data_IF_767618316661
#
_entry.id   IF_767618316661
#
_cell.length_a   1.000
_cell.length_b   1.000
_cell.length_c   1.000
_cell.angle_alpha   90.00
_cell.angle_beta   90.00
_cell.angle_gamma   90.00
#
_symmetry.space_group_name_H-M   'P 1'
#
loop_
_entity.id
_entity.type
_entity.pdbx_description
1 polymer ?
#
# COMPACT_ATOMS: atom_id res chain seq x y z
N UNK A 1 2.35 7.22 15.57
CA UNK A 1 3.74 7.30 14.70
C UNK A 1 3.87 8.69 13.45
N UNK A 2 5.32 9.32 12.66
CA UNK A 2 5.06 10.60 12.41
C UNK A 2 6.00 9.72 11.14
N UNK A 3 5.35 10.92 10.02
CA UNK A 3 6.02 10.52 8.73
C UNK A 3 6.44 12.05 8.31
N UNK A 4 8.07 11.91 8.16
CA UNK A 4 8.17 13.06 7.94
C UNK A 4 9.37 13.65 6.70
N UNK A 5 9.50 12.31 6.20
CA UNK A 5 10.22 12.50 4.72
C UNK A 5 9.24 11.31 3.71
N UNK A 6 8.84 11.66 2.94
CA UNK A 6 8.02 10.88 2.25
C UNK A 6 7.92 11.51 0.71
N UNK A 7 7.76 10.79 -0.56
CA UNK A 7 7.98 11.24 -2.11
C UNK A 7 7.02 12.44 -1.86
N UNK A 8 6.00 12.62 -1.58
CA UNK A 8 5.55 14.27 -1.30
C UNK A 8 5.57 15.10 -0.35
N UNK A 9 6.88 14.77 0.58
CA UNK A 9 6.85 15.92 1.77
C UNK A 9 7.27 17.12 1.88
N UNK A 10 7.34 17.46 0.08
CA UNK A 10 7.78 18.76 0.27
C UNK A 10 6.35 19.64 -0.08
N UNK A 11 5.33 19.51 -0.03
CA UNK A 11 4.17 19.65 -0.95
C UNK A 11 2.92 19.36 0.37
N UNK A 12 3.60 18.84 1.55
CA UNK A 12 2.50 18.15 2.97
C UNK A 12 3.14 18.01 4.10
N UNK A 13 2.49 18.96 4.84
CA UNK A 13 2.67 18.34 6.58
C UNK A 13 3.38 17.13 6.89
N UNK A 14 3.78 16.79 7.69
CA UNK A 14 4.15 15.60 8.40
C UNK A 14 3.10 14.70 8.66
N UNK A 15 2.62 13.53 8.06
CA UNK A 15 1.71 12.94 8.54
C UNK A 15 1.16 11.94 9.80
N UNK A 16 0.91 12.53 10.70
CA UNK A 16 0.98 12.25 12.16
C UNK A 16 -0.55 10.62 11.91
N UNK A 17 -0.49 9.82 12.42
CA UNK A 17 -1.24 8.88 12.37
C UNK A 17 -0.61 7.83 14.13
N UNK A 18 -2.38 7.92 14.81
CA UNK A 18 -2.38 7.18 15.79
C UNK A 18 -2.70 5.58 15.23
N UNK A 19 -1.89 4.76 15.76
CA UNK A 19 -1.51 3.19 15.28
C UNK A 19 -2.83 2.79 16.57
N UNK A 20 -3.60 2.05 15.71
CA UNK A 20 -4.43 0.87 17.00
C UNK A 20 -3.42 0.10 17.81
N UNK A 21 -4.14 0.15 18.95
CA UNK A 21 -3.22 -0.38 19.94
C UNK A 21 -3.12 -2.23 20.15
N UNK A 22 -3.85 -2.90 19.43
CA UNK A 22 -3.53 -4.37 18.73
C UNK A 22 -2.30 -4.49 18.03
N UNK A 23 -1.90 -3.44 16.78
CA UNK A 23 -1.12 -3.03 15.81
C UNK A 23 0.33 -2.30 16.70
N UNK A 24 -0.02 -1.61 17.99
CA UNK A 24 1.74 -0.99 18.97
C UNK A 24 1.68 -1.97 19.80
N UNK A 25 1.15 -3.34 19.89
CA UNK A 25 1.53 -4.53 21.22
C UNK A 25 2.57 -5.38 19.94
N UNK A 26 1.88 -5.32 19.23
CA UNK A 26 3.07 -6.39 18.19
C UNK A 26 4.09 -5.47 17.88
N UNK A 27 4.41 -4.45 17.61
CA UNK A 27 5.26 -3.69 17.25
C UNK A 27 6.40 -3.34 18.59
N UNK A 28 5.44 -3.55 19.40
CA UNK A 28 6.51 -3.05 21.08
C UNK A 28 6.96 -4.44 21.03
N UNK A 29 6.55 -5.40 21.12
CA UNK A 29 7.16 -7.24 20.88
C UNK A 29 7.80 -7.71 20.47
N UNK A 30 7.52 -6.93 18.95
CA UNK A 30 9.07 -7.23 17.45
C UNK A 30 9.93 -6.35 18.28
N UNK A 31 9.88 -5.01 18.53
CA UNK A 31 11.00 -3.88 18.75
C UNK A 31 11.70 -4.68 20.00
N UNK A 32 11.14 -5.25 21.41
CA UNK A 32 12.00 -6.01 22.41
C UNK A 32 12.61 -7.22 21.99
N UNK A 33 11.95 -8.02 21.22
CA UNK A 33 12.72 -9.55 21.01
C UNK A 33 13.94 -9.21 19.91
N UNK A 34 13.92 -7.98 19.13
CA UNK A 34 14.81 -7.63 18.30
C UNK A 34 14.97 -5.98 17.98
N UNK A 35 15.83 -5.33 19.34
CA UNK A 35 16.15 -4.00 18.89
C UNK A 35 16.77 -3.69 17.54
N UNK A 36 16.36 -2.93 17.08
CA UNK A 36 16.51 -2.52 15.88
C UNK A 36 16.18 -0.69 15.97
N UNK A 37 17.17 -0.08 15.31
CA UNK A 37 16.85 0.98 14.61
C UNK A 37 15.74 1.58 13.32
N UNK A 38 15.50 0.60 12.81
CA UNK A 38 15.05 0.61 11.38
C UNK A 38 13.23 -0.31 11.91
N UNK A 39 12.30 0.61 11.76
CA UNK A 39 11.21 -0.63 11.82
C UNK A 39 11.27 -1.82 10.49
N UNK A 40 11.90 -1.77 9.56
CA UNK A 40 11.82 -2.75 9.01
C UNK A 40 13.50 -3.20 8.03
N UNK A 41 13.43 -4.01 8.62
CA UNK A 41 15.48 -4.48 8.54
C UNK A 41 15.50 -5.53 7.81
N UNK A 42 16.49 -5.81 7.08
CA UNK A 42 17.29 -7.06 6.44
C UNK A 42 17.97 -8.09 7.34
N UNK A 43 17.94 -9.34 6.85
CA UNK A 43 18.72 -10.18 7.63
C UNK A 43 19.76 -9.89 8.47
N UNK A 44 20.58 -8.65 8.12
CA UNK A 44 21.96 -8.06 8.97
C UNK A 44 21.53 -6.92 9.72
N UNK A 45 20.53 -6.58 9.93
CA UNK A 45 19.71 -5.76 11.01
C UNK A 45 19.80 -4.15 10.51
N UNK A 46 20.38 -4.32 8.79
CA UNK A 46 20.45 -2.80 7.89
C UNK A 46 19.36 -2.71 7.50
N UNK A 47 18.92 -1.36 7.35
CA UNK A 47 17.81 -0.65 6.47
C UNK A 47 18.24 -1.25 4.98
N UNK A 48 16.28 -2.19 4.96
CA UNK A 48 16.10 -2.27 3.32
C UNK A 48 16.47 -1.20 2.13
N UNK A 49 17.07 -1.40 1.19
CA UNK A 49 17.09 -1.39 -0.06
C UNK A 49 15.67 -1.17 -0.76
N UNK A 50 15.31 -0.13 -1.62
CA UNK A 50 13.94 0.05 -2.09
C UNK A 50 13.62 -1.39 -2.65
N UNK A 51 14.24 -1.63 -3.53
CA UNK A 51 14.11 -3.13 -4.38
C UNK A 51 13.87 -4.05 -3.14
N UNK A 52 15.42 -4.48 -2.36
CA UNK A 52 14.81 -5.14 -1.17
C UNK A 52 13.66 -5.40 -0.01
N UNK A 53 13.18 -3.86 0.14
CA UNK A 53 11.86 -3.96 0.33
C UNK A 53 10.65 -4.64 -0.04
N UNK A 54 10.69 -4.08 -1.34
CA UNK A 54 9.83 -4.45 -2.78
C UNK A 54 9.74 -6.01 -2.44
N UNK A 55 10.77 -6.69 -2.82
CA UNK A 55 10.49 -7.93 -2.90
C UNK A 55 10.28 -8.79 -1.40
N UNK A 56 10.84 -8.34 -0.11
CA UNK A 56 10.72 -9.15 0.95
C UNK A 56 8.91 -8.84 1.37
N UNK A 57 7.68 -7.59 1.03
CA UNK A 57 6.93 -7.76 0.81
C UNK A 57 6.29 -8.78 -0.01
N UNK A 58 6.69 -8.71 -1.02
CA UNK A 58 5.76 -9.57 -2.23
C UNK A 58 6.08 -10.96 -1.54
N UNK A 59 7.11 -11.42 -1.09
CA UNK A 59 7.34 -12.86 -0.33
C UNK A 59 6.60 -13.00 0.71
N UNK A 60 6.23 -11.94 1.81
CA UNK A 60 5.62 -11.81 2.57
C UNK A 60 3.81 -12.17 2.47
N UNK A 61 3.63 -11.41 1.63
CA UNK A 61 2.36 -11.37 0.90
C UNK A 61 2.13 -12.70 0.46
N UNK A 62 2.46 -13.43 -0.58
CA UNK A 62 2.80 -14.56 -0.95
C UNK A 62 2.21 -15.79 0.17
N UNK A 63 2.90 -15.67 1.08
CA UNK A 63 2.43 -16.42 1.84
C UNK A 63 1.33 -16.48 2.78
N UNK A 64 1.04 -14.68 2.88
CA UNK A 64 -0.55 -14.41 3.21
C UNK A 64 -1.81 -14.92 2.39
N UNK A 65 -1.45 -14.96 1.46
CA UNK A 65 -2.45 -14.85 0.25
C UNK A 65 -2.20 -15.81 -0.74
N UNK A 66 -2.22 -16.91 -0.23
CA UNK A 66 -2.03 -19.11 -0.42
C UNK A 66 -1.28 -18.69 -2.22
N UNK A 67 -0.37 -18.09 -2.14
CA UNK A 67 0.44 -18.25 -3.72
C UNK A 67 0.29 -17.25 -4.93
N UNK A 68 -0.35 -15.82 -4.01
CA UNK A 68 -0.33 -14.56 -4.31
C UNK A 68 0.31 -13.25 -4.16
N UNK A 69 1.15 -12.81 -4.67
CA UNK A 69 2.21 -11.67 -4.49
C UNK A 69 1.86 -10.18 -4.48
N UNK A 70 0.55 -10.03 -4.40
CA UNK A 70 0.02 -8.31 -4.28
C UNK A 70 1.44 -7.55 -3.92
N UNK A 71 2.09 -6.73 -4.64
CA UNK A 71 3.08 -5.95 -4.03
C UNK A 71 1.99 -4.29 -3.28
N UNK A 72 2.74 -3.58 -2.65
CA UNK A 72 2.06 -2.24 -2.22
C UNK A 72 1.05 -1.54 -2.88
N UNK A 73 2.03 -1.48 -4.01
CA UNK A 73 1.22 -0.83 -5.21
C UNK A 73 -0.80 -1.43 -5.09
N UNK A 74 -0.54 -2.70 -5.54
CA UNK A 74 -1.73 -3.57 -5.25
C UNK A 74 -2.72 -3.35 -4.27
N UNK A 75 -2.58 -3.56 -3.04
CA UNK A 75 -2.31 -3.33 -2.09
C UNK A 75 -3.47 -2.03 -1.78
N UNK A 76 -2.78 -1.02 -2.18
CA UNK A 76 -3.29 0.29 -2.50
C UNK A 76 -4.19 0.70 -3.45
N UNK A 77 -3.95 0.10 -4.38
CA UNK A 77 -5.60 -0.40 -5.57
C UNK A 77 -6.81 -0.79 -4.78
N UNK A 78 -6.59 -2.49 -4.13
CA UNK A 78 -7.79 -2.81 -3.52
C UNK A 78 -8.06 -1.60 -2.28
N UNK A 79 -7.32 -1.35 -1.52
CA UNK A 79 -7.97 -0.36 -0.92
C UNK A 79 -9.03 0.89 -0.80
N UNK A 80 -7.89 1.78 -2.29
CA UNK A 80 -9.03 2.84 -2.64
C UNK A 80 -10.15 2.33 -3.50
N UNK A 81 -10.11 1.06 -4.01
CA UNK A 81 -11.50 0.28 -4.94
C UNK A 81 -13.02 0.11 -3.95
N UNK A 82 -12.06 -0.43 -2.68
CA UNK A 82 -12.89 -0.78 -1.65
C UNK A 82 -13.62 0.38 -0.88
N UNK A 83 -13.26 1.43 -0.93
CA UNK A 83 -13.59 2.66 -0.26
C UNK A 83 -15.02 2.99 -1.30
N UNK A 84 -16.02 3.49 -0.49
CA UNK A 84 -17.46 3.88 -0.94
C UNK A 84 -17.42 5.38 -1.02
N UNK A 85 -17.32 5.69 -2.34
CA UNK A 85 -16.73 6.83 -2.56
C UNK A 85 -18.64 7.71 -2.55
N UNK A 86 -19.72 7.12 -2.69
CA UNK A 86 -21.03 7.85 -2.74
C UNK A 86 -20.93 8.22 -1.26
N UNK A 87 -21.01 7.43 -0.52
CA UNK A 87 -20.94 7.46 1.13
C UNK A 87 -19.97 8.99 1.87
N UNK A 88 -18.96 8.97 0.93
CA UNK A 88 -18.47 9.99 1.75
C UNK A 88 -18.04 11.26 1.89
N UNK A 89 -17.93 12.73 1.83
CA UNK A 89 -17.91 13.76 1.94
C UNK A 89 -16.80 13.88 0.98
N UNK A 90 -16.30 15.31 0.69
CA UNK A 90 -15.25 15.61 -0.09
C UNK A 90 -14.01 15.63 1.06
N UNK A 91 -14.62 15.88 2.55
CA UNK A 91 -13.48 16.10 3.33
C UNK A 91 -12.79 14.90 3.94
N UNK A 92 -13.77 13.53 3.94
CA UNK A 92 -13.18 12.66 4.08
C UNK A 92 -12.16 12.02 3.16
N UNK A 93 -13.01 11.91 1.75
CA UNK A 93 -11.92 12.06 0.32
C UNK A 93 -10.27 12.27 1.27
N UNK A 94 -10.40 14.02 1.21
CA UNK A 94 -9.29 14.34 1.56
C UNK A 94 -8.66 13.86 2.60
N UNK A 95 -9.37 13.74 3.70
CA UNK A 95 -8.65 13.34 4.55
C UNK A 95 -7.62 12.02 4.76
N UNK A 96 -8.39 10.73 4.15
CA UNK A 96 -7.77 9.73 3.46
C UNK A 96 -6.92 10.11 2.24
N UNK A 97 -6.68 10.29 1.70
CA UNK A 97 -5.58 10.85 0.25
C UNK A 97 -4.62 11.59 1.26
N UNK A 98 -4.57 12.35 2.01
CA UNK A 98 -3.46 13.14 2.98
C UNK A 98 -2.72 12.34 3.71
N UNK A 99 -3.79 11.15 4.32
CA UNK A 99 -2.82 10.08 5.23
C UNK A 99 -2.37 8.75 4.50
N UNK A 100 -2.48 8.68 3.22
CA UNK A 100 -1.92 8.17 2.01
C UNK A 100 -1.07 8.35 1.60
N UNK A 101 -0.53 9.63 1.54
CA UNK A 101 0.31 10.88 1.14
C UNK A 101 -0.10 11.32 -0.21
N UNK A 102 -1.09 11.40 -0.89
CA UNK A 102 -1.49 11.60 -2.08
C UNK A 102 -2.36 12.47 -2.03
N UNK A 103 -2.87 13.05 -3.43
CA UNK A 103 -4.21 14.61 -3.86
C UNK A 103 -5.35 12.91 -3.58
N UNK A 104 -6.59 13.60 -3.45
CA UNK A 104 -7.79 12.66 -3.90
C UNK A 104 -8.24 12.95 -5.03
N UNK A 105 -7.39 13.86 -6.47
CA UNK A 105 -7.62 13.29 -7.71
C UNK A 105 -6.58 11.86 -8.06
N UNK A 106 -5.21 11.82 -7.37
CA UNK A 106 -4.58 10.50 -7.40
C UNK A 106 -5.29 9.39 -6.38
N UNK A 107 -5.71 9.21 -5.81
CA UNK A 107 -6.92 8.74 -4.79
C UNK A 107 -7.76 7.96 -5.59
N UNK A 108 -8.57 8.47 -6.89
CA UNK A 108 -9.38 8.60 -7.67
C UNK A 108 -9.03 7.55 -8.89
N UNK A 109 -7.60 7.70 -9.07
CA UNK A 109 -6.76 7.32 -10.46
C UNK A 109 -6.86 5.94 -9.83
N UNK A 110 -6.59 5.51 -8.30
CA UNK A 110 -6.30 3.83 -7.94
C UNK A 110 -7.39 3.43 -7.90
N UNK A 111 -8.77 4.15 -8.02
CA UNK A 111 -9.81 3.14 -8.38
C UNK A 111 -9.91 2.51 -9.12
N UNK A 112 -10.15 1.33 -9.39
CA UNK A 112 -10.50 0.23 -10.32
C UNK A 112 -12.11 0.12 -10.57
N UNK A 113 -12.53 1.16 -11.66
CA UNK A 113 -13.68 1.42 -11.64
C UNK A 113 -14.58 -0.23 -12.27
N UNK A 114 -14.05 -0.68 -12.95
CA UNK A 114 -14.11 -1.84 -13.62
C UNK A 114 -13.36 -3.48 -13.44
N UNK A 115 -13.58 -4.24 -12.65
CA UNK A 115 -12.82 -4.99 -12.49
C UNK A 115 -13.36 -6.25 -13.63
N UNK A 116 -13.10 -6.08 -15.03
CA UNK A 116 -13.73 -7.43 -15.92
C UNK A 116 -12.62 -7.75 -15.37
N UNK A 117 -12.70 -9.25 -14.92
CA UNK A 117 -11.55 -10.00 -14.35
C UNK A 117 -10.24 -10.37 -15.74
N UNK A 118 -9.20 -10.07 -15.53
CA UNK A 118 -8.30 -9.92 -16.14
C UNK A 118 -7.63 -10.95 -17.37
N UNK A 119 -8.25 -12.32 -16.77
CA UNK A 119 -8.61 -13.49 -18.00
C UNK A 119 -9.17 -12.68 -18.94
N UNK A 120 -10.35 -11.84 -19.22
CA UNK A 120 -10.99 -11.33 -20.12
C UNK A 120 -10.57 -10.46 -21.06
N UNK A 121 -9.56 -9.19 -20.24
CA UNK A 121 -8.49 -8.78 -21.24
C UNK A 121 -7.83 -9.39 -21.80
N UNK A 122 -7.33 -10.46 -21.17
CA UNK A 122 -6.17 -11.28 -22.61
C UNK A 122 -6.84 -12.19 -23.24
N UNK A 123 -8.40 -12.65 -23.51
CA UNK A 123 -8.75 -13.03 -24.21
C UNK A 123 -9.23 -12.17 -25.28
N UNK A 124 -9.42 -10.63 -25.10
CA UNK A 124 -9.61 -9.78 -26.51
C UNK A 124 -8.54 -9.44 -26.91
N UNK A 125 -7.09 -9.31 -26.22
CA UNK A 125 -5.70 -9.59 -26.79
C UNK A 125 -5.51 -10.74 -27.85
N UNK A 126 -6.04 -12.29 -27.78
CA UNK A 126 -5.62 -13.41 -28.77
C UNK A 126 -6.58 -13.30 -29.80
N UNK A 127 -7.67 -12.29 -30.22
CA UNK A 127 -7.98 -12.20 -31.13
C UNK A 127 -7.87 -10.77 -32.43
N UNK A 128 -7.46 -10.41 -32.17
CA UNK A 128 -6.52 -9.41 -33.12
C UNK A 128 -5.24 -9.75 -33.92
N UNK A 129 -5.13 -11.15 -34.04
CA UNK A 129 -3.78 -11.24 -34.53
C UNK A 129 -4.13 -12.21 -35.10
N UNK A 130 -5.11 -12.42 -36.16
CA UNK A 130 -4.89 -13.89 -37.44
C UNK A 130 -5.58 -13.00 -38.79
N UNK A 131 -5.47 -12.37 -39.50
CA UNK A 131 -5.46 -11.95 -41.14
C UNK A 131 -4.69 -12.04 -41.69
#
# INVERSE_FOLDING_TARGET
>A
MVLSEYKTSKHYDPIVETLPEGFLRILECSLERHPREFLFVNTKLDAFTPQGFSTWVRRTTEELFDGRAPGISLLRHAFCTALDYNKMTGLEMDEIAMRMGHSTARQQEYRVLDMKPIHEYRRGLSKTSVS
#
